data_IF_303060983923
#
_entry.id   IF_303060983923
#
_cell.length_a   1.000
_cell.length_b   1.000
_cell.length_c   1.000
_cell.angle_alpha   90.00
_cell.angle_beta   90.00
_cell.angle_gamma   90.00
#
_symmetry.space_group_name_H-M   'P 1'
#
loop_
_entity.id
_entity.type
_entity.pdbx_description
1 polymer ?
#
# COMPACT_ATOMS: atom_id res chain seq x y z
N UNK A 1 27.39 4.52 -5.29
CA UNK A 1 26.83 5.33 -7.05
C UNK A 1 25.85 4.43 -7.81
N UNK A 2 24.82 4.32 -8.28
CA UNK A 2 23.98 3.60 -9.28
C UNK A 2 22.95 4.56 -10.10
N UNK A 3 23.30 3.86 -11.74
CA UNK A 3 22.40 4.48 -12.79
C UNK A 3 21.03 4.18 -12.22
N UNK A 4 20.18 5.14 -12.32
CA UNK A 4 18.87 4.89 -11.99
C UNK A 4 17.86 5.01 -13.57
N UNK A 5 17.14 3.94 -14.05
CA UNK A 5 16.06 4.04 -14.89
C UNK A 5 14.50 3.82 -14.42
N UNK A 6 13.57 4.77 -14.77
CA UNK A 6 12.22 4.54 -14.86
C UNK A 6 11.63 4.27 -15.80
N UNK A 7 10.47 3.50 -15.72
CA UNK A 7 9.41 2.57 -16.61
C UNK A 7 8.45 2.10 -15.80
N UNK A 8 7.67 1.26 -16.35
CA UNK A 8 6.81 1.04 -15.71
C UNK A 8 6.50 -0.69 -15.70
N UNK A 9 6.49 -1.32 -14.52
CA UNK A 9 6.54 -2.58 -13.80
C UNK A 9 7.07 -3.85 -14.93
N UNK A 10 6.29 -3.71 -15.86
CA UNK A 10 6.38 -5.07 -16.95
C UNK A 10 7.86 -4.81 -17.91
N UNK A 11 8.10 -3.62 -18.10
CA UNK A 11 9.25 -3.12 -18.63
C UNK A 11 10.32 -3.49 -17.73
N UNK A 12 10.11 -2.90 -16.78
CA UNK A 12 11.44 -2.41 -16.00
C UNK A 12 11.66 -4.36 -15.55
N UNK A 13 10.82 -5.28 -15.59
CA UNK A 13 10.73 -6.63 -15.04
C UNK A 13 11.65 -7.01 -16.15
N UNK A 14 11.02 -7.06 -17.78
CA UNK A 14 11.91 -7.42 -18.50
C UNK A 14 13.36 -7.25 -19.02
N UNK A 15 13.57 -5.86 -18.88
CA UNK A 15 15.25 -5.30 -18.44
C UNK A 15 15.93 -6.11 -17.92
N UNK A 16 15.31 -6.20 -16.57
CA UNK A 16 16.00 -7.10 -15.42
C UNK A 16 16.68 -8.89 -16.26
N UNK A 17 15.37 -8.99 -16.26
CA UNK A 17 15.29 -10.55 -16.85
C UNK A 17 16.14 -10.41 -18.03
N UNK A 18 16.71 -9.52 -18.92
CA UNK A 18 17.34 -9.20 -19.50
C UNK A 18 18.60 -8.63 -19.76
N UNK A 19 19.14 -8.90 -18.30
CA UNK A 19 20.70 -8.28 -17.64
C UNK A 19 20.67 -7.11 -17.66
N UNK A 20 19.56 -6.00 -18.22
CA UNK A 20 19.94 -4.61 -18.63
C UNK A 20 20.13 -3.80 -17.01
N UNK A 21 19.41 -4.45 -16.16
CA UNK A 21 19.36 -3.81 -14.74
C UNK A 21 19.79 -5.09 -13.89
N UNK A 22 20.10 -4.60 -12.95
CA UNK A 22 20.92 -5.07 -11.64
C UNK A 22 19.65 -5.25 -10.55
N UNK A 23 18.64 -4.45 -10.30
CA UNK A 23 17.62 -3.98 -9.23
C UNK A 23 16.77 -3.29 -9.89
N UNK A 24 15.55 -4.08 -9.33
CA UNK A 24 14.10 -3.36 -9.45
C UNK A 24 13.54 -2.61 -7.82
N UNK A 25 13.07 -1.80 -7.95
CA UNK A 25 12.22 -1.20 -6.62
C UNK A 25 10.74 -1.31 -6.91
N UNK A 26 9.65 -1.84 -6.27
CA UNK A 26 8.50 -1.23 -6.61
C UNK A 26 7.61 -0.74 -4.69
N UNK A 27 7.05 0.05 -5.63
CA UNK A 27 5.86 -0.15 -3.97
C UNK A 27 4.32 -0.11 -4.32
N UNK A 28 4.14 -1.36 -4.17
CA UNK A 28 3.15 -1.98 -4.32
C UNK A 28 2.27 -3.31 -3.45
N UNK A 29 0.89 -3.23 -3.28
CA UNK A 29 -0.11 -4.47 -2.50
C UNK A 29 1.22 -5.65 -3.00
N UNK A 30 1.04 -6.13 -2.28
CA UNK A 30 1.90 -7.75 -2.24
C UNK A 30 0.72 -8.68 -2.55
N UNK A 31 0.67 -10.08 -3.17
CA UNK A 31 2.30 -10.55 -4.31
C UNK A 31 2.00 -9.37 -5.60
N UNK A 32 2.87 -9.03 -5.84
CA UNK A 32 3.19 -7.98 -7.03
C UNK A 32 3.40 -8.96 -8.19
N UNK A 33 2.29 -9.08 -9.18
CA UNK A 33 2.13 -9.85 -10.27
C UNK A 33 3.40 -9.87 -11.09
N UNK A 34 4.47 -9.05 -11.64
CA UNK A 34 5.61 -8.76 -12.33
C UNK A 34 6.56 -9.96 -11.12
N UNK A 35 6.75 -9.40 -10.18
CA UNK A 35 7.51 -10.51 -9.33
C UNK A 35 7.05 -11.68 -9.02
N UNK A 36 6.00 -11.93 -9.20
CA UNK A 36 5.32 -13.61 -9.09
C UNK A 36 5.79 -13.96 -10.73
N UNK A 37 5.75 -13.43 -11.60
CA UNK A 37 6.02 -13.59 -12.64
C UNK A 37 7.52 -13.82 -13.18
N UNK A 38 8.62 -13.05 -12.86
CA UNK A 38 9.86 -12.70 -12.83
C UNK A 38 10.86 -14.08 -12.04
N UNK A 39 10.27 -14.56 -10.77
CA UNK A 39 10.39 -15.72 -10.08
C UNK A 39 10.63 -17.22 -10.63
N UNK A 40 9.61 -17.32 -11.79
CA UNK A 40 9.81 -18.51 -12.50
C UNK A 40 10.34 -18.04 -14.29
N UNK A 41 10.73 -17.01 -14.38
CA UNK A 41 11.25 -17.05 -15.81
C UNK A 41 12.68 -16.79 -14.85
N UNK A 42 13.11 -16.10 -13.98
CA UNK A 42 14.70 -16.25 -13.88
C UNK A 42 15.24 -16.10 -12.33
N UNK A 43 16.27 -16.16 -12.05
CA UNK A 43 16.70 -16.16 -10.83
C UNK A 43 16.83 -14.93 -10.28
N UNK A 44 15.41 -14.62 -9.38
CA UNK A 44 15.85 -13.11 -8.65
C UNK A 44 15.90 -13.60 -6.94
N UNK A 45 16.32 -12.32 -6.16
CA UNK A 45 16.58 -12.04 -5.15
C UNK A 45 15.41 -11.21 -4.65
N UNK A 46 15.02 -11.11 -3.53
CA UNK A 46 14.46 -9.97 -3.05
C UNK A 46 14.76 -9.76 -1.91
N UNK A 47 15.93 -8.40 -2.08
CA UNK A 47 16.24 -7.64 -0.87
C UNK A 47 15.91 -7.27 -0.17
N UNK A 48 16.04 -7.66 1.54
CA UNK A 48 15.51 -6.98 2.82
C UNK A 48 16.20 -5.64 3.28
N UNK A 49 15.67 -5.48 3.94
CA UNK A 49 16.24 -4.55 5.18
C UNK A 49 17.28 -5.32 6.14
N UNK A 50 17.94 -4.66 6.48
CA UNK A 50 18.53 -5.06 8.29
C UNK A 50 17.57 -4.10 9.11
N UNK A 51 17.41 -4.74 10.32
CA UNK A 51 16.54 -4.29 11.09
C UNK A 51 17.16 -2.62 11.59
N UNK A 52 18.30 -2.33 11.83
CA UNK A 52 19.19 -1.24 12.05
C UNK A 52 18.58 0.03 10.65
N UNK A 53 18.24 -0.69 9.37
CA UNK A 53 18.07 0.04 8.03
C UNK A 53 16.42 0.34 8.27
N UNK A 54 15.68 -0.65 8.67
CA UNK A 54 14.06 -0.69 8.83
C UNK A 54 13.57 0.21 9.75
N UNK A 55 14.78 0.52 10.80
CA UNK A 55 14.69 1.75 12.06
C UNK A 55 14.81 2.82 11.66
N UNK A 56 15.82 2.99 10.82
CA UNK A 56 16.40 3.94 10.37
C UNK A 56 15.51 4.60 9.49
N UNK A 57 14.67 4.28 8.46
CA UNK A 57 13.94 4.23 7.51
C UNK A 57 12.42 5.20 8.08
N UNK A 58 12.16 4.43 9.16
CA UNK A 58 10.83 4.46 10.23
C UNK A 58 10.85 5.76 10.99
N UNK A 59 12.14 6.03 11.69
CA UNK A 59 12.52 7.24 11.59
C UNK A 59 12.72 8.45 10.94
N UNK A 60 12.58 8.66 9.41
CA UNK A 60 12.95 9.62 8.62
C UNK A 60 11.84 9.55 8.05
N UNK A 61 10.86 8.64 7.69
CA UNK A 61 9.74 8.57 6.68
C UNK A 61 8.68 8.36 6.99
N UNK A 62 7.58 9.06 6.98
CA UNK A 62 6.44 8.32 7.15
C UNK A 62 5.65 6.95 6.88
N UNK A 63 6.28 6.02 6.86
CA UNK A 63 5.90 4.65 6.33
C UNK A 63 5.86 3.82 7.71
N UNK A 64 5.27 2.71 7.41
CA UNK A 64 5.49 1.86 8.56
C UNK A 64 6.29 0.22 8.48
N UNK A 65 5.75 -0.33 9.75
CA UNK A 65 6.91 -1.79 9.30
C UNK A 65 6.30 -2.54 8.68
N UNK A 66 6.82 -3.39 7.74
CA UNK A 66 6.42 -4.72 7.13
C UNK A 66 7.08 -5.30 6.79
N UNK A 67 6.57 -6.71 7.11
CA UNK A 67 7.41 -7.85 6.48
C UNK A 67 6.58 -8.73 5.51
N UNK A 68 7.67 -8.75 4.75
CA UNK A 68 6.72 -9.55 3.03
C UNK A 68 7.12 -11.53 3.89
N UNK A 69 5.83 -11.72 3.69
CA UNK A 69 5.70 -13.22 4.18
C UNK A 69 6.43 -14.13 3.40
N UNK A 70 6.91 -15.25 3.66
CA UNK A 70 7.68 -16.38 3.09
C UNK A 70 6.51 -17.11 1.88
N UNK A 71 5.70 -17.06 2.65
CA UNK A 71 4.60 -17.89 1.32
C UNK A 71 4.13 -16.74 0.67
N UNK A 72 4.68 -15.42 0.65
CA UNK A 72 3.93 -14.59 -0.81
C UNK A 72 4.59 -15.06 -1.97
N UNK A 73 6.59 -15.40 -2.51
CA UNK A 73 7.50 -15.51 -3.14
C UNK A 73 7.69 -16.74 -3.27
N UNK A 74 7.98 -17.53 -4.11
CA UNK A 74 8.74 -19.04 -4.07
C UNK A 74 10.47 -18.74 -3.86
N UNK A 75 10.47 -17.41 -4.03
CA UNK A 75 12.23 -17.10 -4.23
C UNK A 75 12.39 -17.02 -2.25
N UNK A 76 11.58 -16.86 -1.25
CA UNK A 76 11.83 -16.48 -0.06
C UNK A 76 11.90 -17.87 0.84
N UNK A 77 12.81 -17.85 1.08
CA UNK A 77 13.21 -18.79 2.23
C UNK A 77 12.35 -18.38 3.80
N UNK A 78 12.64 -17.61 4.41
CA UNK A 78 11.61 -16.81 5.29
C UNK A 78 10.96 -15.21 5.25
N UNK A 79 10.46 -14.78 6.25
CA UNK A 79 9.88 -13.59 5.87
C UNK A 79 11.06 -12.31 5.80
N UNK A 80 10.70 -11.48 4.30
CA UNK A 80 11.91 -10.76 4.30
C UNK A 80 11.35 -9.18 5.02
N UNK A 81 12.11 -8.81 5.85
CA UNK A 81 11.94 -7.56 6.56
C UNK A 81 11.77 -6.16 5.84
N UNK A 82 10.76 -5.33 5.44
CA UNK A 82 10.70 -4.63 4.33
C UNK A 82 9.70 -3.20 5.69
N UNK A 83 9.11 -2.09 4.12
CA UNK A 83 8.28 -0.97 5.11
C UNK A 83 7.27 -1.22 3.96
N UNK A 84 6.02 -0.15 4.97
CA UNK A 84 5.13 0.00 3.59
C UNK A 84 4.41 1.07 3.89
N UNK A 85 3.70 1.67 2.82
CA UNK A 85 2.76 3.12 2.87
C UNK A 85 1.35 2.58 2.83
N UNK A 86 0.47 3.04 2.91
CA UNK A 86 -1.12 3.00 3.40
C UNK A 86 -1.51 3.90 2.20
N UNK A 87 -2.40 3.17 1.42
CA UNK A 87 -2.69 3.50 -0.04
C UNK A 87 -4.15 4.29 0.72
N UNK A 88 -4.06 5.84 -0.03
CA UNK A 88 -5.34 6.64 0.25
C UNK A 88 -6.56 6.58 -1.17
N UNK A 89 -7.68 6.29 -1.08
CA UNK A 89 -8.46 7.08 -2.23
C UNK A 89 -8.53 8.79 -1.76
N UNK A 90 -8.30 9.42 -3.17
CA UNK A 90 -8.75 10.82 -2.61
C UNK A 90 -10.06 10.89 -4.05
N UNK A 91 -10.52 11.98 -3.26
CA UNK A 91 -11.68 12.64 -3.69
C UNK A 91 -11.74 14.30 -4.26
N UNK A 92 -12.46 14.36 -5.13
CA UNK A 92 -12.60 16.07 -5.20
C UNK A 92 -13.50 16.84 -4.01
N UNK A 93 -12.74 17.95 -3.38
CA UNK A 93 -13.46 18.57 -2.33
C UNK A 93 -14.68 18.72 -2.62
N UNK A 94 -15.07 19.11 -3.88
CA UNK A 94 -16.24 19.63 -4.45
C UNK A 94 -17.55 18.86 -4.54
N UNK A 95 -17.26 17.19 -4.17
CA UNK A 95 -18.22 16.05 -4.35
C UNK A 95 -19.25 16.16 -3.19
N UNK A 96 -20.41 15.48 -3.57
CA UNK A 96 -21.33 15.44 -2.53
C UNK A 96 -20.79 14.90 -1.02
N UNK A 97 -21.17 15.18 0.01
CA UNK A 97 -20.74 14.36 1.17
C UNK A 97 -21.68 13.04 1.01
N UNK A 98 -23.09 13.11 0.64
CA UNK A 98 -24.07 11.68 0.16
C UNK A 98 -23.40 10.86 -0.28
N UNK A 99 -22.52 11.02 -1.64
CA UNK A 99 -21.45 10.54 -2.73
C UNK A 99 -20.70 10.01 -2.08
N UNK A 100 -19.84 10.74 -1.67
CA UNK A 100 -19.12 10.09 -0.67
C UNK A 100 -18.87 8.98 -0.03
N UNK A 101 -19.48 9.44 0.98
CA UNK A 101 -20.14 8.36 2.37
C UNK A 101 -20.53 7.46 1.65
N UNK A 102 -21.45 7.03 0.28
CA UNK A 102 -21.96 5.99 0.25
C UNK A 102 -20.83 5.05 -1.09
N UNK A 103 -19.70 5.69 -1.24
CA UNK A 103 -18.35 5.19 -1.60
C UNK A 103 -17.95 4.64 -0.71
N UNK A 104 -17.34 5.15 0.41
CA UNK A 104 -16.67 4.89 1.79
C UNK A 104 -17.41 3.14 2.22
N UNK A 105 -19.05 3.77 2.16
CA UNK A 105 -19.78 2.41 2.22
C UNK A 105 -19.50 1.25 1.71
N UNK A 106 -19.67 1.30 0.33
CA UNK A 106 -19.39 0.29 -0.29
C UNK A 106 -18.32 -0.66 -0.46
N UNK A 107 -16.48 0.02 0.22
CA UNK A 107 -15.48 -0.25 0.01
C UNK A 107 -15.76 -0.50 1.41
N UNK A 108 -16.14 -0.24 2.25
CA UNK A 108 -15.68 -0.64 3.77
C UNK A 108 -16.79 -2.07 4.44
N UNK A 109 -17.96 -1.68 4.33
CA UNK A 109 -18.61 -2.97 4.47
C UNK A 109 -18.39 -4.13 4.18
N UNK A 110 -17.95 -4.34 2.83
CA UNK A 110 -17.77 -5.90 2.17
C UNK A 110 -16.17 -6.24 2.25
N UNK A 111 -15.53 -6.41 3.19
CA UNK A 111 -13.85 -6.75 2.80
C UNK A 111 -13.96 -8.24 2.16
N UNK A 112 -14.62 -8.79 2.63
CA UNK A 112 -14.68 -10.26 1.53
C UNK A 112 -14.80 -9.82 0.54
N UNK A 113 -15.21 -9.31 -0.33
CA UNK A 113 -15.76 -8.70 -1.59
C UNK A 113 -14.39 -8.18 -2.20
N UNK A 114 -13.53 -7.04 -1.09
CA UNK A 114 -12.90 -6.37 -2.04
C UNK A 114 -11.23 -7.64 -1.47
N UNK A 115 -11.23 -8.29 -0.95
CA UNK A 115 -10.73 -9.65 -0.99
C UNK A 115 -10.40 -10.39 -2.29
N UNK A 116 -11.57 -10.56 -2.79
CA UNK A 116 -11.44 -11.54 -4.03
C UNK A 116 -11.14 -10.10 -5.36
N UNK A 117 -11.25 -9.22 -4.99
CA UNK A 117 -10.22 -8.20 -5.97
C UNK A 117 -8.66 -8.20 -5.88
N UNK A 118 -8.47 -7.91 -4.59
CA UNK A 118 -6.91 -8.64 -4.32
C UNK A 118 -6.49 -8.69 -2.44
N UNK A 119 -5.59 -9.21 -2.45
CA UNK A 119 -5.65 -9.79 -1.20
C UNK A 119 -5.05 -8.89 -0.38
N UNK A 120 -4.04 -7.40 -0.76
CA UNK A 120 -3.74 -6.66 0.13
C UNK A 120 -5.10 -6.11 0.52
N UNK A 121 -6.20 -6.00 -0.03
CA UNK A 121 -7.19 -5.46 0.80
C UNK A 121 -7.59 -6.06 1.91
N UNK A 122 -7.26 -7.43 2.42
CA UNK A 122 -7.01 -7.35 4.10
C UNK A 122 -7.20 -5.91 5.12
N UNK A 123 -6.07 -4.78 4.47
CA UNK A 123 -6.33 -3.97 5.36
C UNK A 123 -7.16 -3.01 4.90
N UNK A 124 -8.12 -3.13 4.18
CA UNK A 124 -8.86 -2.27 3.55
C UNK A 124 -10.15 -2.66 4.88
N UNK A 125 -9.99 -2.11 5.99
CA UNK A 125 -11.31 -2.38 7.36
C UNK A 125 -10.98 -1.06 7.88
N UNK A 126 -12.66 -0.87 8.09
CA UNK A 126 -12.75 0.65 8.93
C UNK A 126 -11.68 0.99 10.46
N UNK A 127 -11.18 -0.21 11.30
CA UNK A 127 -10.51 -0.25 11.80
C UNK A 127 -9.41 0.72 11.96
N UNK A 128 -8.88 0.75 10.57
CA UNK A 128 -7.56 1.24 10.19
C UNK A 128 -7.33 2.70 9.83
N UNK A 129 -8.97 3.94 9.87
CA UNK A 129 -8.90 5.14 9.85
C UNK A 129 -7.76 6.08 10.39
N UNK A 130 -7.68 5.47 11.58
CA UNK A 130 -5.91 6.32 12.30
C UNK A 130 -4.70 6.19 11.55
N UNK A 131 -4.83 5.23 10.78
CA UNK A 131 -3.52 5.16 9.70
C UNK A 131 -3.40 6.71 8.98
N UNK A 132 -4.33 7.66 8.83
CA UNK A 132 -4.66 8.89 8.09
C UNK A 132 -3.80 10.04 8.97
N UNK A 133 -2.72 9.86 8.87
CA UNK A 133 -2.10 11.05 9.44
C UNK A 133 -1.49 12.44 8.97
N UNK A 134 -1.75 12.09 7.56
CA UNK A 134 -1.35 12.90 6.48
C UNK A 134 -2.15 14.04 5.37
N UNK A 135 -3.49 12.92 5.09
CA UNK A 135 -4.57 13.79 3.91
C UNK A 135 -5.76 14.13 4.72
N UNK A 136 -6.49 15.47 4.72
CA UNK A 136 -7.33 15.91 5.06
C UNK A 136 -8.32 14.73 4.62
N UNK A 137 -9.44 14.70 5.24
CA UNK A 137 -10.61 13.83 5.08
C UNK A 137 -11.74 14.90 4.45
N UNK A 138 -12.40 14.04 3.65
CA UNK A 138 -13.66 14.48 3.14
C UNK A 138 -14.69 14.36 3.85
N UNK A 139 -15.53 15.62 4.35
CA UNK A 139 -16.83 15.19 5.13
C UNK A 139 -17.58 14.49 5.26
N UNK A 140 -18.00 14.00 4.06
CA UNK A 140 -18.92 12.55 3.89
C UNK A 140 -17.73 11.15 4.14
N UNK A 141 -16.56 11.15 3.93
CA UNK A 141 -15.85 10.20 4.63
C UNK A 141 -15.63 9.99 6.15
N UNK A 142 -15.42 10.98 6.61
CA UNK A 142 -15.29 11.62 8.10
C UNK A 142 -16.53 10.99 8.84
N UNK A 143 -17.83 11.52 8.45
CA UNK A 143 -19.17 11.42 8.67
C UNK A 143 -19.28 9.93 8.78
N UNK A 144 -18.89 8.91 7.37
CA UNK A 144 -19.26 7.54 7.80
C UNK A 144 -18.31 6.94 8.44
N UNK A 145 -16.72 7.20 8.93
CA UNK A 145 -15.91 6.69 9.73
C UNK A 145 -16.15 6.69 11.03
N UNK A 146 -17.22 8.35 11.66
CA UNK A 146 -16.94 8.36 12.60
C UNK A 146 -18.15 7.65 13.45
N UNK A 147 -19.41 7.72 11.93
CA UNK A 147 -20.77 6.50 12.75
C UNK A 147 -20.04 5.38 12.28
N UNK A 148 -19.61 4.52 11.67
CA UNK A 148 -19.93 3.12 11.30
C UNK A 148 -17.99 2.53 12.07
N UNK A 149 -17.43 3.25 12.64
CA UNK A 149 -15.91 2.63 13.22
C UNK A 149 -15.45 3.34 14.40
N UNK A 150 -16.02 4.02 14.84
CA UNK A 150 -16.04 4.68 16.09
C UNK A 150 -14.67 5.76 16.06
N UNK A 151 -14.37 6.37 14.59
CA UNK A 151 -13.38 7.50 14.45
C UNK A 151 -13.66 8.61 15.65
N UNK A 152 -12.25 8.86 15.72
CA UNK A 152 -12.49 10.51 16.51
C UNK A 152 -11.39 11.28 15.65
N UNK A 153 -11.70 11.39 14.53
CA UNK A 153 -11.30 11.87 13.48
C UNK A 153 -11.65 13.69 13.98
N UNK A 154 -10.57 14.69 14.60
CA UNK A 154 -11.00 16.16 14.56
C UNK A 154 -10.87 17.03 13.33
N UNK A 155 -12.09 17.99 13.83
CA UNK A 155 -12.54 18.96 12.34
C UNK A 155 -11.40 19.61 11.78
N UNK A 156 -10.34 20.04 12.17
CA UNK A 156 -9.36 20.69 11.75
C UNK A 156 -8.60 19.68 10.55
N UNK A 157 -8.87 17.87 10.82
CA UNK A 157 -8.45 17.32 9.54
C UNK A 157 -9.34 16.90 8.87
N UNK A 158 -10.74 17.53 8.84
CA UNK A 158 -11.58 17.57 7.77
C UNK A 158 -11.64 18.38 6.67
N UNK A 159 -12.48 18.87 5.66
CA UNK A 159 -11.96 19.37 4.46
C UNK A 159 -13.14 20.95 4.78
N UNK A 160 -13.14 21.59 5.01
CA UNK A 160 -14.52 23.16 5.37
C UNK A 160 -14.61 22.46 6.47
N UNK A 161 -13.64 21.84 7.83
CA UNK A 161 -14.45 21.85 8.90
C UNK A 161 -14.26 23.48 9.87
#
# INVERSE_FOLDING_TARGET
DFERRNGGWTDLGGQLQDGLLDVIAFAAGVPVPAVSQLEVQTDVNIIEFTEAEQAKILETFPVSQFDIAASTYTTLEADARSVSMWNFSIANCDLPESFVEAVVDVVMSDNERMLGIHKAARSTVPSNWDKNGVLMWHPGAAKWFKENAGATISDDMIYGG
#
